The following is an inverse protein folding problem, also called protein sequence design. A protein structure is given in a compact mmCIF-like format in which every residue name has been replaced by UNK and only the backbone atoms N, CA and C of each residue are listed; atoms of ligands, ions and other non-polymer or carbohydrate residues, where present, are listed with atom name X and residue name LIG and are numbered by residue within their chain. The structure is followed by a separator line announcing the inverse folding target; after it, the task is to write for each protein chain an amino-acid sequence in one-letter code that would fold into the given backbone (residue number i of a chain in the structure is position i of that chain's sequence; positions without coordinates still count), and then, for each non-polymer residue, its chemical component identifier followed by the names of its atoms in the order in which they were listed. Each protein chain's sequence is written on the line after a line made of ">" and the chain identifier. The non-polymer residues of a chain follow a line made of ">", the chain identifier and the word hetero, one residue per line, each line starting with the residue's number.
data_IF_291178993177
#
_entry.id   IF_291178993177
#
_cell.length_a   1.000
_cell.length_b   1.000
_cell.length_c   1.000
_cell.angle_alpha   90.00
_cell.angle_beta   90.00
_cell.angle_gamma   90.00
#
_symmetry.space_group_name_H-M   'P 1'
#
loop_
_entity.id
_entity.type
_entity.pdbx_description
1 polymer ?
#
# COMPACT_ATOMS: atom_id res chain seq x y z
N UNK A 1 9.06 16.99 22.49
CA UNK A 1 8.62 16.40 21.66
C UNK A 1 9.51 14.91 21.34
N UNK A 2 10.27 14.57 22.77
CA UNK A 2 11.63 13.42 22.60
C UNK A 2 11.57 12.67 23.89
N UNK A 3 10.66 12.64 24.62
CA UNK A 3 10.91 11.44 25.37
C UNK A 3 10.45 9.83 24.76
N UNK A 4 10.63 9.42 23.26
CA UNK A 4 11.13 8.78 23.18
C UNK A 4 11.69 8.27 22.22
N UNK A 5 12.45 7.03 22.20
CA UNK A 5 13.50 6.73 20.88
C UNK A 5 13.19 7.12 19.09
N UNK A 6 13.81 7.80 18.39
CA UNK A 6 13.00 7.89 17.11
C UNK A 6 12.71 6.30 16.21
N UNK A 7 12.04 6.38 15.21
CA UNK A 7 11.43 5.64 14.38
C UNK A 7 12.94 5.63 13.07
N UNK A 8 12.46 4.22 12.42
CA UNK A 8 13.99 4.35 11.09
C UNK A 8 13.20 3.43 10.16
N UNK A 9 12.61 4.43 8.98
CA UNK A 9 11.93 3.18 7.81
C UNK A 9 12.70 2.75 7.10
N UNK A 10 14.08 2.94 7.25
CA UNK A 10 15.33 2.58 6.23
C UNK A 10 15.02 2.56 4.62
N UNK A 11 15.31 1.72 4.08
CA UNK A 11 15.41 1.92 2.44
C UNK A 11 13.88 1.47 2.02
N UNK A 12 13.14 2.38 2.56
CA UNK A 12 11.66 2.38 1.68
C UNK A 12 10.59 3.79 1.88
N UNK A 13 9.97 3.88 1.25
CA UNK A 13 9.41 5.22 1.04
C UNK A 13 8.14 5.48 2.03
N UNK A 14 7.97 4.73 3.24
CA UNK A 14 7.06 4.61 4.28
C UNK A 14 7.06 5.69 4.82
N UNK A 15 7.63 6.58 4.95
CA UNK A 15 7.51 8.14 5.66
C UNK A 15 6.16 8.94 6.33
N UNK A 16 5.22 8.75 5.39
CA UNK A 16 3.72 8.73 6.15
C UNK A 16 2.95 7.92 6.99
N UNK A 17 3.37 6.67 6.45
CA UNK A 17 3.10 5.38 7.72
C UNK A 17 3.83 5.90 9.03
N UNK A 18 4.60 6.29 9.45
CA UNK A 18 5.75 6.74 10.41
C UNK A 18 5.61 7.63 11.09
N UNK A 19 5.49 8.87 10.37
CA UNK A 19 4.59 10.27 10.77
C UNK A 19 3.12 9.50 11.43
N UNK A 20 2.26 9.13 9.95
CA UNK A 20 0.73 8.82 11.09
C UNK A 20 1.11 8.13 12.54
N UNK A 21 1.87 7.49 12.51
CA UNK A 21 2.04 6.27 13.93
C UNK A 21 2.86 6.92 14.81
N UNK A 22 4.02 7.69 14.84
CA UNK A 22 4.70 8.68 15.70
C UNK A 22 3.12 9.25 16.58
N UNK A 23 2.43 10.15 15.71
CA UNK A 23 1.52 10.93 16.12
C UNK A 23 0.19 10.70 17.11
N UNK A 24 0.12 9.06 16.78
CA UNK A 24 -0.76 8.28 17.48
C UNK A 24 0.07 7.79 18.88
N UNK A 25 1.62 7.52 18.98
CA UNK A 25 2.25 6.78 20.00
C UNK A 25 2.47 7.46 21.39
N UNK A 26 1.97 8.70 21.71
CA UNK A 26 2.33 9.09 22.87
C UNK A 26 0.95 9.13 23.62
N UNK A 27 0.06 9.14 23.02
CA UNK A 27 -1.53 9.04 23.51
C UNK A 27 -1.55 7.32 23.89
N UNK A 28 -1.12 6.63 22.82
CA UNK A 28 -0.98 4.99 23.27
C UNK A 28 0.09 4.73 25.12
N UNK A 29 1.34 5.37 24.82
CA UNK A 29 2.10 5.54 25.90
C UNK A 29 1.68 6.10 26.82
N UNK A 30 0.99 6.65 27.04
CA UNK A 30 0.19 7.44 28.27
C UNK A 30 -0.87 6.56 28.90
N UNK A 31 -1.50 6.53 28.01
CA UNK A 31 -2.54 5.48 28.43
C UNK A 31 -2.57 3.87 28.48
N UNK A 32 -1.42 3.40 28.28
CA UNK A 32 -1.32 2.13 29.00
C UNK A 32 0.11 1.97 29.32
N UNK A 33 0.32 3.28 30.03
CA UNK A 33 1.77 3.34 31.25
C UNK A 33 2.84 2.41 30.86
N UNK A 34 3.13 2.60 30.01
CA UNK A 34 4.75 2.37 28.96
C UNK A 34 5.67 2.79 28.70
N UNK A 35 7.09 2.79 28.88
CA UNK A 35 7.85 4.12 28.90
C UNK A 35 8.36 3.98 26.97
N UNK A 36 7.98 2.81 26.80
CA UNK A 36 8.41 2.31 25.24
C UNK A 36 7.12 1.61 24.62
N UNK A 37 7.32 2.44 23.29
CA UNK A 37 5.49 1.36 22.59
C UNK A 37 5.94 2.05 20.96
N UNK A 38 5.96 0.87 20.20
CA UNK A 38 5.62 1.38 18.52
C UNK A 38 4.73 0.49 17.88
N UNK A 39 3.56 1.35 17.32
CA UNK A 39 2.63 0.22 16.40
C UNK A 39 3.76 -0.07 14.89
N UNK A 40 3.15 -0.87 15.06
CA UNK A 40 3.66 -1.85 13.64
C UNK A 40 3.45 -0.95 12.11
N UNK A 41 4.34 -0.11 11.52
CA UNK A 41 4.80 0.33 10.39
C UNK A 41 4.24 -1.03 9.12
N UNK A 42 5.82 -2.13 9.33
CA UNK A 42 4.99 -3.26 8.43
C UNK A 42 3.96 -3.47 8.36
N UNK A 43 2.78 -3.79 9.38
CA UNK A 43 1.45 -3.87 9.14
C UNK A 43 0.82 -3.32 8.39
N UNK A 44 0.37 -2.31 8.28
CA UNK A 44 0.14 -0.83 7.93
C UNK A 44 0.44 -1.06 6.19
N UNK A 45 1.73 -1.21 6.21
CA UNK A 45 2.50 -1.53 4.76
C UNK A 45 2.07 -2.27 3.47
N UNK A 46 1.54 -3.89 4.41
CA UNK A 46 1.24 -5.12 4.04
C UNK A 46 0.26 -4.53 3.71
N UNK A 47 -0.88 -4.39 4.51
CA UNK A 47 -2.42 -3.56 3.82
C UNK A 47 -2.66 -2.92 2.68
N UNK A 48 -1.79 -1.61 3.05
CA UNK A 48 -1.71 -0.50 1.93
C UNK A 48 -1.16 -1.51 0.42
N UNK A 49 -0.27 -2.24 0.51
CA UNK A 49 0.25 -3.15 -0.90
C UNK A 49 -0.85 -4.02 -1.71
N UNK A 50 -1.29 -4.50 -0.22
CA UNK A 50 -2.64 -5.54 -0.73
C UNK A 50 -3.96 -4.64 -1.50
N UNK A 51 -4.14 -3.34 -0.67
CA UNK A 51 -5.47 -3.09 -1.20
C UNK A 51 -5.11 -1.59 -2.48
N UNK A 52 -4.02 -1.10 -2.33
CA UNK A 52 -3.47 -0.81 -3.61
C UNK A 52 -3.39 -1.35 -4.53
N UNK A 53 -2.97 -2.72 -4.96
CA UNK A 53 -2.66 -3.63 -5.55
C UNK A 53 -4.62 -3.87 -6.60
N UNK A 54 -5.42 -3.71 -5.72
CA UNK A 54 -6.89 -4.06 -5.88
C UNK A 54 -7.42 -2.29 -6.27
N UNK A 55 -6.87 -1.64 -6.30
CA UNK A 55 -7.63 -0.06 -6.29
C UNK A 55 -7.00 0.21 -7.66
N UNK A 56 -5.59 -0.19 -7.90
CA UNK A 56 -5.04 -0.51 -9.59
C UNK A 56 -5.49 -1.33 -10.26
N UNK A 57 -6.04 -2.29 -10.42
CA UNK A 57 -6.57 -3.25 -11.25
C UNK A 57 -8.16 -2.81 -11.75
N UNK A 58 -9.21 -2.69 -10.69
CA UNK A 58 -10.02 -1.20 -10.61
C UNK A 58 -10.11 -0.32 -11.28
N UNK A 59 -9.07 0.28 -11.31
CA UNK A 59 -8.96 1.24 -11.54
C UNK A 59 -8.55 1.33 -13.77
N UNK A 60 -7.66 -0.05 -13.65
CA UNK A 60 -7.61 -0.67 -15.17
C UNK A 60 -9.14 -0.58 -15.79
N UNK A 61 -10.02 -1.43 -15.17
CA UNK A 61 -10.93 -2.00 -15.69
C UNK A 61 -11.93 -0.60 -15.72
N UNK A 62 -12.00 0.29 -15.05
CA UNK A 62 -12.91 1.25 -15.10
C UNK A 62 -12.55 2.62 -15.90
N UNK A 63 -10.62 2.54 -16.55
CA UNK A 63 -10.18 2.54 -17.41
C UNK A 63 -10.63 2.21 -18.70
N UNK A 64 -10.29 0.55 -18.65
CA UNK A 64 -10.20 -0.04 -19.94
C UNK A 64 -10.95 0.50 -21.39
N UNK A 65 -11.94 1.01 -21.59
CA UNK A 65 -12.56 1.95 -22.95
C UNK A 65 -11.42 3.04 -23.34
N UNK A 66 -10.47 3.16 -22.89
CA UNK A 66 -9.46 4.50 -23.25
C UNK A 66 -7.82 3.97 -24.10
N UNK A 67 -7.92 4.09 -25.06
CA UNK A 67 -6.09 3.39 -25.52
C UNK A 67 -4.92 3.21 -25.20
N UNK A 68 -4.50 2.66 -25.07
CA UNK A 68 -3.08 2.02 -24.80
C UNK A 68 -2.08 3.24 -23.86
N UNK A 69 -2.00 4.18 -24.92
CA UNK A 69 -1.07 4.64 -25.28
C UNK A 69 -1.63 6.36 -24.56
N UNK A 70 -3.12 6.30 -24.03
CA UNK A 70 -3.63 7.44 -23.35
C UNK A 70 -2.75 7.87 -21.85
N UNK A 71 -2.57 9.02 -21.34
CA UNK A 71 -1.87 9.57 -20.52
C UNK A 71 -1.95 9.36 -19.14
N UNK A 72 -3.30 8.70 -18.77
CA UNK A 72 -4.03 8.33 -17.79
C UNK A 72 -3.54 6.82 -17.73
N UNK A 73 -3.49 6.10 -18.38
CA UNK A 73 -2.99 4.77 -18.35
C UNK A 73 -1.79 4.64 -18.40
N UNK A 74 -0.83 5.28 -19.45
CA UNK A 74 0.41 5.44 -19.02
C UNK A 74 0.80 5.90 -17.80
N UNK A 75 0.18 7.05 -17.12
CA UNK A 75 0.52 7.50 -15.68
C UNK A 75 0.02 6.47 -14.45
N UNK A 76 -1.19 5.29 -15.14
CA UNK A 76 -1.22 4.38 -13.88
C UNK A 76 -0.29 2.85 -13.92
N UNK A 77 0.38 3.14 -15.29
CA UNK A 77 1.17 1.75 -15.49
C UNK A 77 2.98 1.79 -14.62
N UNK A 78 3.06 3.52 -14.70
CA UNK A 78 4.22 4.01 -14.05
C UNK A 78 4.63 3.65 -13.54
N UNK A 79 4.03 3.65 -11.95
CA UNK A 79 4.35 3.25 -10.65
C UNK A 79 3.18 2.66 -9.91
N UNK A 80 2.80 1.75 -10.06
CA UNK A 80 1.10 1.03 -9.68
C UNK A 80 0.94 0.86 -7.96
N UNK A 81 2.13 0.61 -7.42
CA UNK A 81 2.53 -0.28 -6.06
C UNK A 81 3.94 0.81 -5.59
N UNK A 82 3.48 1.74 -5.43
CA UNK A 82 4.50 3.04 -5.18
C UNK A 82 4.77 2.98 -3.56
N UNK A 83 5.63 3.05 -2.80
CA UNK A 83 5.20 3.22 -0.86
C UNK A 83 4.96 4.51 -0.72
N UNK A 84 4.68 5.48 -1.42
CA UNK A 84 3.98 6.67 -1.14
C UNK A 84 2.83 6.78 -0.76
N UNK A 85 2.12 7.59 0.29
CA UNK A 85 0.49 7.89 0.51
C UNK A 85 0.50 8.94 1.10
N UNK A 86 -0.75 8.88 1.66
CA UNK A 86 -1.46 9.92 2.12
C UNK A 86 -1.79 9.72 3.29
N UNK A 87 -2.66 10.94 4.51
CA UNK A 87 -3.03 10.65 5.39
C UNK A 87 -4.22 10.20 5.32
N UNK A 88 -5.35 10.55 4.34
CA UNK A 88 -6.49 9.68 4.08
C UNK A 88 -6.47 8.42 3.88
N UNK A 89 -5.34 7.70 3.38
CA UNK A 89 -4.86 6.72 3.04
C UNK A 89 -4.75 5.84 4.17
N UNK A 90 -4.33 6.72 4.99
CA UNK A 90 -3.40 5.69 6.34
C UNK A 90 -4.66 5.60 7.27
N UNK A 91 -5.89 6.38 7.42
CA UNK A 91 -6.80 6.23 7.95
C UNK A 91 -8.28 5.27 7.53
N UNK A 92 -7.59 5.30 6.03
CA UNK A 92 -8.70 4.42 5.29
C UNK A 92 -8.22 3.18 6.20
N UNK A 93 -6.74 2.47 5.87
CA UNK A 93 -6.32 1.03 6.14
C UNK A 93 -6.27 0.77 7.81
N UNK A 94 -6.52 2.09 8.75
CA UNK A 94 -6.42 2.25 10.27
C UNK A 94 -7.99 1.86 10.42
N UNK A 95 -8.96 2.20 9.82
CA UNK A 95 -10.51 2.12 10.15
C UNK A 95 -10.75 0.69 9.35
N UNK A 96 -10.38 0.46 8.55
CA UNK A 96 -10.34 -0.89 8.22
C UNK A 96 -9.86 -2.16 8.66
N UNK A 97 -8.15 -2.01 9.47
CA UNK A 97 -7.80 -3.52 9.20
C UNK A 97 -7.26 -2.80 11.23
N UNK A 98 -7.63 -1.50 11.47
CA UNK A 98 -6.79 -1.23 13.09
C UNK A 98 -5.14 -1.14 12.49
N UNK A 99 -4.49 -1.13 14.10
CA UNK A 99 -3.47 -0.88 14.56
C UNK A 99 -3.17 -2.47 15.58
N UNK A 100 -2.04 -2.85 15.22
CA UNK A 100 -1.11 -3.31 16.30
C UNK A 100 0.23 -3.05 16.60
N UNK A 101 0.83 -3.21 17.95
CA UNK A 101 2.11 -3.34 18.28
C UNK A 101 3.23 -3.97 17.68
N UNK A 102 3.92 -2.83 17.19
CA UNK A 102 5.50 -3.89 16.64
C UNK A 102 5.96 -5.00 17.08
N UNK A 103 5.89 -5.73 18.18
CA UNK A 103 6.37 -6.88 18.65
C UNK A 103 5.73 -7.73 18.39
N UNK A 104 4.15 -7.86 17.68
CA UNK A 104 3.34 -8.83 17.33
C UNK A 104 3.39 -8.79 15.35
N UNK A 105 3.93 -7.86 14.93
CA UNK A 105 3.93 -7.77 13.28
C UNK A 105 5.29 -7.21 13.39
N UNK A 106 6.79 -8.00 13.57
CA UNK A 106 8.24 -6.87 13.11
C UNK A 106 8.22 -6.56 11.65
N UNK A 107 9.20 -5.66 11.69
CA UNK A 107 9.80 -5.57 10.12
C UNK A 107 10.54 -6.78 9.97
N UNK A 108 10.44 -6.91 8.58
CA UNK A 108 10.77 -8.17 7.28
C UNK A 108 11.95 -6.96 6.82
N UNK A 109 12.90 -8.18 6.04
CA UNK A 109 13.82 -7.51 5.17
C UNK A 109 12.97 -6.82 4.41
N UNK A 110 11.55 -7.03 3.64
CA UNK A 110 10.76 -6.61 2.49
C UNK A 110 10.34 -5.13 2.77
N UNK A 111 10.06 -5.23 4.58
CA UNK A 111 9.53 -4.08 4.84
C UNK A 111 10.64 -2.65 5.18
N UNK A 112 11.82 -3.39 5.34
CA UNK A 112 12.90 -2.60 5.80
C UNK A 112 13.80 -1.94 4.52
N UNK A 113 13.33 -2.55 3.07
CA UNK A 113 14.37 -2.81 1.90
C UNK A 113 13.17 -2.93 0.68
N UNK A 114 12.40 -2.18 0.28
CA UNK A 114 11.03 -2.18 -0.55
C UNK A 114 11.47 -2.57 -1.96
N UNK A 115 12.49 -2.31 -2.50
CA UNK A 115 12.68 -2.18 -3.85
C UNK A 115 12.41 -3.49 -4.66
N UNK A 116 13.18 -4.19 -4.13
CA UNK A 116 12.62 -5.73 -5.07
C UNK A 116 11.06 -6.29 -4.58
N UNK A 117 10.97 -6.05 -3.47
CA UNK A 117 9.41 -6.69 -3.96
C UNK A 117 8.69 -5.66 -4.56
N UNK A 118 8.59 -4.51 -4.40
CA UNK A 118 7.73 -3.61 -5.63
C UNK A 118 8.14 -3.49 -7.09
N UNK A 119 9.35 -4.05 -7.15
CA UNK A 119 9.77 -4.84 -8.56
C UNK A 119 8.73 -5.67 -9.34
N UNK A 120 9.19 -6.76 -8.27
CA UNK A 120 7.84 -7.86 -8.31
C UNK A 120 6.51 -7.53 -8.47
N UNK A 121 6.30 -7.16 -7.44
CA UNK A 121 4.44 -6.47 -7.60
C UNK A 121 4.00 -5.76 -9.19
N UNK A 122 5.46 -4.49 -9.65
CA UNK A 122 5.12 -3.96 -10.39
C UNK A 122 4.94 -4.86 -12.06
N UNK A 123 6.05 -6.27 -11.98
CA UNK A 123 5.87 -7.22 -12.98
C UNK A 123 4.25 -7.62 -13.24
N UNK A 124 3.83 -8.36 -12.11
CA UNK A 124 2.86 -9.25 -11.54
C UNK A 124 1.68 -7.89 -12.42
N UNK A 125 1.39 -6.97 -11.92
CA UNK A 125 0.51 -6.26 -11.65
C UNK A 125 0.16 -5.38 -13.30
N UNK A 126 1.35 -5.27 -14.08
CA UNK A 126 1.31 -4.66 -15.31
C UNK A 126 0.65 -5.80 -16.14
N UNK A 127 1.15 -6.92 -15.91
CA UNK A 127 0.83 -8.33 -16.35
C UNK A 127 -0.85 -8.67 -16.50
N UNK A 128 -0.94 -8.57 -15.13
CA UNK A 128 -2.71 -8.73 -14.94
C UNK A 128 -3.47 -7.74 -15.44
N UNK A 129 -2.95 -6.26 -15.07
CA UNK A 129 -3.60 -5.26 -16.06
C UNK A 129 -4.14 -5.57 -17.71
N UNK A 130 -2.94 -6.13 -18.49
CA UNK A 130 -2.80 -6.57 -19.76
C UNK A 130 -3.76 -7.76 -19.99
N UNK A 131 -3.94 -8.80 -18.97
CA UNK A 131 -4.90 -10.00 -19.23
C UNK A 131 -6.05 -9.00 -18.97
N UNK A 132 -6.48 -7.94 -17.90
CA UNK A 132 -7.52 -7.65 -17.77
C UNK A 132 -7.89 -7.07 -18.75
N UNK A 133 -7.29 -6.09 -19.62
CA UNK A 133 -8.00 -5.35 -20.61
C UNK A 133 -7.89 -6.38 -22.23
N UNK A 134 -7.10 -7.21 -22.08
CA UNK A 134 -7.34 -8.04 -23.24
C UNK A 134 -8.85 -8.86 -22.96
N UNK A 135 -9.24 -9.19 -21.61
CA UNK A 135 -10.62 -9.98 -21.68
C UNK A 135 -11.36 -8.80 -21.75
N UNK A 136 -11.79 -7.77 -21.93
CA UNK A 136 -12.68 -6.93 -22.27
C UNK A 136 -11.92 -6.34 -23.59
N UNK A 137 -11.02 -6.30 -24.29
CA UNK A 137 -10.75 -5.93 -25.70
C UNK A 137 -11.66 -6.77 -26.52
N UNK A 138 -11.55 -8.17 -26.19
CA UNK A 138 -12.29 -9.32 -26.62
C UNK A 138 -13.66 -9.88 -26.09
N UNK A 139 -14.58 -8.65 -26.03
CA UNK A 139 -16.07 -8.24 -25.51
C UNK A 139 -16.17 -9.29 -24.40
N UNK A 140 -15.35 -9.64 -23.37
CA UNK A 140 -15.62 -9.93 -22.48
C UNK A 140 -16.38 -8.69 -21.42
N UNK A 141 -16.49 -9.31 -20.16
CA UNK A 141 -18.02 -8.45 -19.51
C UNK A 141 -16.58 -7.62 -17.94
N UNK A 142 -16.95 -6.66 -17.19
CA UNK A 142 -16.28 -6.45 -16.12
C UNK A 142 -16.33 -7.32 -15.06
N UNK A 143 -17.29 -8.06 -14.97
CA UNK A 143 -17.55 -9.18 -14.14
C UNK A 143 -16.47 -10.55 -14.25
N UNK A 144 -16.24 -10.52 -15.35
CA UNK A 144 -15.29 -11.21 -16.14
C UNK A 144 -14.05 -11.44 -15.73
N UNK A 145 -13.80 -9.84 -15.76
CA UNK A 145 -12.07 -9.18 -15.67
C UNK A 145 -12.16 -9.08 -14.22
N UNK A 146 -13.30 -8.99 -13.25
CA UNK A 146 -13.18 -8.54 -12.23
C UNK A 146 -12.92 -10.08 -11.17
N UNK A 147 -13.07 -11.25 -11.93
CA UNK A 147 -13.21 -12.42 -11.31
C UNK A 147 -11.84 -13.11 -11.53
N UNK A 148 -10.81 -12.37 -12.56
CA UNK A 148 -9.73 -12.65 -13.35
C UNK A 148 -8.50 -12.16 -12.10
N UNK A 149 -8.55 -10.65 -11.86
CA UNK A 149 -7.58 -10.31 -11.08
C UNK A 149 -7.46 -10.76 -9.40
#
# INVERSE_FOLDING_TARGET
>A
MDEWKATNQKSSGRCWLFATLNLFRPGTMKKMNVKEFEFSQAYLHFWDKFERSNHFLEAIIETSGRPIDDRTIHFLLSDPIGDGGQWNMAMNLIRKHGLVPKSTYPESNSSSSTRWMNSILKDILRSSASEIRGILDSGGSEKEARSHK
#
